data_IF_934374554983
#
_entry.id   IF_934374554983
#
_cell.length_a   1.000
_cell.length_b   1.000
_cell.length_c   1.000
_cell.angle_alpha   90.00
_cell.angle_beta   90.00
_cell.angle_gamma   90.00
#
_symmetry.space_group_name_H-M   'P 1'
#
loop_
_entity.id
_entity.type
_entity.pdbx_description
1 polymer ?
#
# COMPACT_ATOMS: atom_id res chain seq x y z
N UNK A 1 -10.82 12.01 9.93
CA UNK A 1 -11.18 11.03 8.78
C UNK A 1 -9.80 11.00 8.21
N UNK A 2 -9.50 9.42 8.53
CA UNK A 2 -8.10 9.68 7.71
C UNK A 2 -7.62 9.15 6.38
N UNK A 3 -6.65 9.69 6.05
CA UNK A 3 -7.00 9.57 4.54
C UNK A 3 -4.79 9.23 4.35
N UNK A 4 -4.86 8.66 3.27
CA UNK A 4 -3.22 8.50 2.25
C UNK A 4 -3.33 8.81 1.32
N UNK A 5 -1.62 9.72 1.37
CA UNK A 5 -1.03 9.99 -0.26
C UNK A 5 0.30 8.42 -0.42
N UNK A 6 0.20 7.86 -1.53
CA UNK A 6 0.95 6.78 -1.88
C UNK A 6 1.33 7.53 -3.19
N UNK A 7 2.93 7.26 -3.29
CA UNK A 7 3.70 7.99 -4.17
C UNK A 7 4.22 6.91 -5.20
N UNK A 8 4.98 6.29 -5.90
CA UNK A 8 5.14 5.74 -6.49
C UNK A 8 6.47 6.69 -6.99
N UNK A 9 7.50 5.87 -6.81
CA UNK A 9 8.71 6.72 -7.10
C UNK A 9 10.27 6.15 -7.90
N UNK A 10 10.58 6.73 -9.04
CA UNK A 10 11.91 6.07 -9.24
C UNK A 10 13.14 6.60 -9.45
N UNK A 11 14.14 6.44 -8.28
CA UNK A 11 15.04 6.61 -8.16
C UNK A 11 16.00 5.78 -9.14
N UNK A 12 17.45 7.30 -9.09
CA UNK A 12 18.61 7.18 -10.02
C UNK A 12 19.58 6.53 -9.41
N UNK A 13 19.79 6.97 -7.83
CA UNK A 13 20.19 6.38 -6.74
C UNK A 13 19.13 5.64 -5.67
N UNK A 14 19.11 4.04 -6.09
CA UNK A 14 18.15 3.74 -4.78
C UNK A 14 18.59 3.62 -3.54
N UNK A 15 19.53 3.75 -3.26
CA UNK A 15 19.99 3.66 -1.56
C UNK A 15 20.15 4.90 -1.15
N UNK A 16 20.72 5.97 -1.82
CA UNK A 16 20.77 7.02 -1.30
C UNK A 16 19.37 7.80 -0.84
N UNK A 17 18.28 7.31 -2.30
CA UNK A 17 16.77 8.06 -1.77
C UNK A 17 16.32 6.98 -0.43
N UNK A 18 16.72 5.77 0.04
CA UNK A 18 15.87 4.99 1.03
C UNK A 18 16.90 5.88 2.38
N UNK A 19 18.08 6.31 1.93
CA UNK A 19 18.88 6.68 3.36
C UNK A 19 18.26 8.06 3.59
N UNK A 20 18.26 9.13 2.50
CA UNK A 20 17.58 10.19 2.59
C UNK A 20 16.66 10.61 3.21
N UNK A 21 15.49 9.26 2.89
CA UNK A 21 14.13 9.40 3.14
C UNK A 21 14.29 8.68 4.43
N UNK A 22 14.82 7.72 5.09
CA UNK A 22 15.03 7.64 6.04
C UNK A 22 15.14 8.44 7.45
N UNK A 23 16.54 8.87 7.38
CA UNK A 23 17.05 10.12 7.71
C UNK A 23 16.09 11.13 7.95
N UNK A 24 15.42 11.51 7.33
CA UNK A 24 14.29 12.61 6.98
C UNK A 24 13.09 12.18 8.26
N UNK A 25 12.31 10.86 7.83
CA UNK A 25 11.39 10.72 8.79
C UNK A 25 12.03 10.71 10.15
N UNK A 26 13.33 9.92 10.53
CA UNK A 26 13.73 10.05 11.52
C UNK A 26 14.14 10.73 12.54
N UNK A 27 14.49 12.16 11.79
CA UNK A 27 14.89 13.82 12.18
C UNK A 27 13.14 14.32 12.81
N UNK A 28 12.51 14.28 11.84
CA UNK A 28 11.04 15.02 11.79
C UNK A 28 10.31 13.57 13.27
N UNK A 29 10.44 13.04 13.78
CA UNK A 29 9.77 11.86 14.27
C UNK A 29 8.81 11.21 13.67
N UNK A 30 8.83 10.90 12.42
CA UNK A 30 7.15 10.72 11.08
C UNK A 30 7.21 9.17 11.83
N UNK A 31 6.31 8.75 12.37
CA UNK A 31 6.19 7.40 12.05
C UNK A 31 4.66 6.78 11.40
N UNK A 32 4.29 7.85 10.75
CA UNK A 32 2.96 7.50 10.16
C UNK A 32 3.06 7.12 8.44
N UNK A 33 4.73 7.04 8.01
CA UNK A 33 4.96 7.00 6.76
C UNK A 33 5.67 5.31 6.43
N UNK A 34 5.25 4.74 5.67
CA UNK A 34 5.96 3.40 5.09
C UNK A 34 6.54 3.54 3.92
N UNK A 35 7.91 2.35 3.58
CA UNK A 35 8.89 2.62 2.65
C UNK A 35 8.72 1.24 2.00
N UNK A 36 8.42 1.31 0.81
CA UNK A 36 8.75 -0.65 0.30
C UNK A 36 9.88 -0.35 -1.09
N UNK A 37 10.55 -1.54 -1.41
CA UNK A 37 11.09 -1.44 -2.46
C UNK A 37 10.62 -2.36 -3.31
N UNK A 38 10.59 -2.14 -4.99
CA UNK A 38 9.98 -2.94 -5.55
C UNK A 38 10.38 -4.30 -6.00
N UNK A 39 10.26 -5.26 -5.97
CA UNK A 39 10.76 -6.51 -6.14
C UNK A 39 11.65 -6.92 -7.19
N UNK A 40 10.42 -6.63 -8.58
CA UNK A 40 10.01 -6.71 -10.00
C UNK A 40 11.89 -5.41 -10.47
N UNK A 41 10.85 -4.35 -9.78
CA UNK A 41 12.02 -3.30 -10.68
C UNK A 41 12.33 -2.56 -9.34
N UNK A 42 13.73 -2.52 -8.79
CA UNK A 42 14.89 -2.81 -7.80
C UNK A 42 14.79 -0.87 -7.65
N UNK A 43 14.98 -0.38 -8.25
CA UNK A 43 14.71 1.23 -8.60
C UNK A 43 13.91 1.91 -8.51
N UNK A 44 12.79 1.36 -8.20
CA UNK A 44 11.11 1.62 -7.84
C UNK A 44 10.69 1.47 -6.44
N UNK A 45 10.17 2.51 -5.81
CA UNK A 45 9.91 2.67 -4.38
C UNK A 45 8.43 3.23 -4.32
N UNK A 46 7.34 2.28 -3.68
CA UNK A 46 6.30 2.42 -2.86
C UNK A 46 6.25 3.62 -1.80
N UNK A 47 6.11 4.77 -1.94
CA UNK A 47 6.32 5.75 -0.04
C UNK A 47 4.92 6.08 0.02
N UNK A 48 4.09 5.36 1.37
CA UNK A 48 2.80 5.45 1.78
C UNK A 48 2.96 6.32 2.70
N UNK A 49 1.73 7.85 3.27
CA UNK A 49 2.07 8.15 4.17
C UNK A 49 0.19 8.48 4.90
N UNK A 50 0.27 7.82 6.41
CA UNK A 50 -1.14 8.17 6.58
C UNK A 50 -1.36 9.64 7.13
N UNK A 51 -2.28 10.08 7.16
CA UNK A 51 -2.67 11.53 7.89
C UNK A 51 -4.10 11.66 8.40
N UNK A 52 -3.93 12.07 9.71
CA UNK A 52 -5.84 11.97 10.14
C UNK A 52 -6.47 13.38 10.10
N UNK A 53 -5.67 14.76 9.69
CA UNK A 53 -5.74 15.82 9.07
C UNK A 53 -5.39 16.56 7.78
N UNK A 54 -6.30 17.36 7.44
CA UNK A 54 -5.30 18.17 6.13
C UNK A 54 -4.35 18.78 6.61
N UNK A 55 -4.29 19.51 7.91
CA UNK A 55 -3.19 20.77 8.77
C UNK A 55 -1.95 19.46 8.66
N UNK A 56 -2.05 18.09 9.47
CA UNK A 56 -0.49 17.88 9.75
C UNK A 56 -0.15 17.53 8.36
N UNK A 57 -1.02 16.99 7.12
CA UNK A 57 -0.45 17.08 5.65
C UNK A 57 0.59 18.17 5.58
N UNK A 58 0.05 19.05 5.51
CA UNK A 58 0.34 20.78 5.22
C UNK A 58 1.41 21.05 6.17
N UNK A 59 1.69 20.79 6.91
CA UNK A 59 2.71 21.23 7.82
C UNK A 59 3.51 20.11 7.47
N UNK A 60 3.83 18.93 7.31
CA UNK A 60 4.93 17.95 7.17
C UNK A 60 5.11 18.19 5.40
N UNK A 61 4.12 18.62 4.68
CA UNK A 61 4.85 19.15 3.35
C UNK A 61 5.42 20.14 3.46
N UNK A 62 5.15 21.20 4.06
CA UNK A 62 5.86 22.21 4.26
C UNK A 62 7.38 21.83 5.15
N UNK A 63 7.49 21.10 5.89
CA UNK A 63 8.75 20.65 6.37
C UNK A 63 9.62 20.07 4.92
N UNK A 64 9.21 19.00 4.03
CA UNK A 64 9.84 18.04 3.02
C UNK A 64 10.38 19.10 2.20
N UNK A 65 9.86 20.32 1.79
CA UNK A 65 10.08 21.46 0.83
C UNK A 65 11.35 22.22 1.38
N UNK A 66 10.99 22.62 2.81
CA UNK A 66 12.23 23.18 3.28
C UNK A 66 13.43 22.44 3.85
N UNK A 67 13.22 21.18 3.70
CA UNK A 67 14.84 20.64 4.33
C UNK A 67 14.99 19.81 2.76
N UNK A 68 14.32 20.79 1.21
CA UNK A 68 14.75 20.10 -0.08
C UNK A 68 14.92 18.68 -0.79
N UNK A 69 13.39 18.02 0.56
CA UNK A 69 13.98 16.45 0.32
C UNK A 69 13.76 15.90 -0.71
N UNK A 70 13.00 16.07 -2.03
CA UNK A 70 12.93 15.84 -3.37
C UNK A 70 14.41 16.31 -3.61
N UNK A 71 14.81 17.08 -3.94
CA UNK A 71 16.07 17.38 -4.53
C UNK A 71 17.03 16.58 -3.68
N UNK A 72 17.07 15.91 -2.68
CA UNK A 72 18.17 15.52 -1.72
C UNK A 72 17.89 13.87 -1.83
N UNK A 73 17.08 13.38 -3.07
CA UNK A 73 16.97 11.80 -3.54
C UNK A 73 17.72 10.89 -4.31
N UNK A 74 18.77 12.50 -4.63
CA UNK A 74 19.92 11.54 -5.54
C UNK A 74 18.81 11.84 -7.10
N UNK A 75 18.63 12.36 -7.13
CA UNK A 75 17.74 12.19 -9.08
C UNK A 75 16.79 11.05 -9.01
N UNK A 76 15.78 11.23 -9.70
CA UNK A 76 14.78 9.99 -9.98
C UNK A 76 13.23 10.77 -10.51
N UNK A 77 12.26 10.28 -10.87
CA UNK A 77 11.22 11.09 -10.99
C UNK A 77 9.25 10.10 -9.84
N UNK A 78 8.65 10.97 -9.99
CA UNK A 78 7.57 10.51 -8.78
C UNK A 78 6.93 10.00 -10.47
N UNK A 79 6.55 8.35 -10.29
CA UNK A 79 5.65 7.73 -11.40
C UNK A 79 4.50 7.98 -10.94
N UNK A 80 3.98 8.33 -9.57
CA UNK A 80 2.26 8.68 -9.50
C UNK A 80 2.33 8.85 -8.01
N UNK A 81 1.64 9.97 -7.81
CA UNK A 81 0.96 10.52 -6.59
C UNK A 81 -0.59 10.32 -6.44
N UNK A 82 -0.93 9.79 -5.68
CA UNK A 82 -2.26 9.12 -5.34
C UNK A 82 -2.99 9.69 -3.90
N UNK A 83 -4.00 10.49 -3.87
CA UNK A 83 -4.17 10.64 -2.68
C UNK A 83 -5.67 9.49 -2.43
N UNK A 84 -5.65 8.63 -1.35
CA UNK A 84 -5.99 6.94 -1.26
C UNK A 84 -7.42 7.26 0.44
N UNK A 85 -8.59 7.08 0.73
CA UNK A 85 -8.80 6.64 1.57
C UNK A 85 -9.23 5.56 1.53
N UNK A 86 -8.58 4.93 3.15
CA UNK A 86 -9.29 3.04 3.61
C UNK A 86 -10.61 3.24 3.40
N UNK A 87 -10.92 2.29 3.21
CA UNK A 87 -12.46 1.76 2.98
C UNK A 87 -13.15 0.29 3.95
N UNK A 88 -11.52 -0.19 3.76
CA UNK A 88 -12.23 -1.70 4.63
C UNK A 88 -10.63 -2.14 5.01
N UNK A 89 -10.72 -2.92 6.36
CA UNK A 89 -9.28 -3.31 6.65
C UNK A 89 -9.74 -4.56 7.60
N UNK A 90 -8.70 -5.84 7.93
CA UNK A 90 -9.14 -7.28 8.09
C UNK A 90 -8.38 -6.64 9.94
N UNK A 91 -7.29 -5.69 10.26
CA UNK A 91 -6.51 -5.16 11.15
C UNK A 91 -6.58 -3.67 10.87
N UNK A 92 -7.18 -3.05 11.30
CA UNK A 92 -6.94 -1.40 11.11
C UNK A 92 -6.15 -1.05 11.40
N UNK A 93 -5.61 -1.11 12.77
CA UNK A 93 -4.05 -0.65 13.26
C UNK A 93 -2.67 -1.22 13.10
N UNK A 94 -2.25 -2.67 12.39
CA UNK A 94 -1.62 -3.21 12.15
C UNK A 94 -0.96 -3.82 10.95
N UNK A 95 -1.97 -3.47 10.12
CA UNK A 95 -1.38 -3.91 8.28
C UNK A 95 -0.16 -3.85 7.94
N UNK A 96 0.43 -2.44 7.86
CA UNK A 96 1.88 -1.75 8.16
C UNK A 96 2.67 -2.09 9.09
N UNK A 97 2.39 -1.96 10.40
CA UNK A 97 3.18 -1.55 11.56
C UNK A 97 4.58 -2.99 11.21
N UNK A 98 4.30 -4.43 10.55
CA UNK A 98 5.12 -4.89 11.46
C UNK A 98 5.19 -5.99 9.89
N UNK A 99 5.38 -5.73 8.77
CA UNK A 99 5.60 -6.55 8.03
C UNK A 99 6.82 -6.11 7.12
N UNK A 100 7.14 -7.50 6.46
CA UNK A 100 8.19 -7.26 5.67
C UNK A 100 8.42 -7.30 4.38
N UNK A 101 6.83 -7.23 4.00
CA UNK A 101 6.65 -7.35 2.49
C UNK A 101 5.22 -6.79 2.04
N UNK A 102 5.02 -6.17 1.47
CA UNK A 102 3.45 -5.57 0.70
C UNK A 102 3.03 -5.89 -0.95
N UNK A 103 2.43 -6.58 -1.14
CA UNK A 103 1.44 -6.39 -2.39
C UNK A 103 0.58 -5.80 -2.74
N UNK A 104 0.31 -5.52 -3.26
CA UNK A 104 -0.61 -4.43 -3.50
C UNK A 104 -1.00 -4.93 -5.24
N UNK A 105 -2.77 -4.98 -5.13
CA UNK A 105 -3.44 -5.19 -6.05
C UNK A 105 -4.62 -4.27 -6.57
N UNK A 106 -4.60 -3.42 -7.51
CA UNK A 106 -5.93 -2.81 -7.86
C UNK A 106 -5.68 -2.31 -9.39
N UNK A 107 -6.55 -1.23 -9.24
CA UNK A 107 -6.98 -0.50 -10.95
C UNK A 107 -8.04 0.03 -11.00
N UNK A 108 -8.61 0.54 -12.17
CA UNK A 108 -10.16 0.98 -12.39
C UNK A 108 -11.14 -0.51 -11.90
N UNK A 109 -12.27 0.65 -11.40
CA UNK A 109 -12.97 -0.55 -11.40
C UNK A 109 -14.56 -0.10 -11.77
N UNK A 110 -15.55 -0.93 -12.29
CA UNK A 110 -16.90 -0.61 -12.89
C UNK A 110 -17.51 -0.26 -11.90
N UNK A 111 -17.48 -0.95 -11.06
CA UNK A 111 -18.48 -1.02 -9.56
C UNK A 111 -17.65 -0.35 -8.60
N UNK A 112 -17.13 0.81 -8.04
CA UNK A 112 -16.18 0.54 -6.62
C UNK A 112 -17.08 0.56 -5.60
N UNK A 113 -18.61 0.56 -5.32
CA UNK A 113 -19.22 0.07 -4.18
C UNK A 113 -19.33 -1.47 -4.40
N UNK A 114 -19.90 -1.87 -5.75
CA UNK A 114 -19.81 -3.43 -5.31
C UNK A 114 -18.56 -3.70 -4.65
N UNK A 115 -16.95 -3.49 -5.07
CA UNK A 115 -15.85 -4.24 -4.89
C UNK A 115 -15.85 -4.07 -3.52
N UNK A 116 -16.25 -2.70 -3.17
CA UNK A 116 -16.23 -2.32 -1.64
C UNK A 116 -16.91 -3.62 -0.55
N UNK A 117 -18.08 -3.67 -0.82
CA UNK A 117 -19.50 -4.64 -0.10
C UNK A 117 -18.69 -6.44 -0.25
N UNK A 118 -18.30 -6.15 -1.63
CA UNK A 118 -17.53 -7.79 -1.06
C UNK A 118 -16.44 -7.83 -0.57
N UNK A 119 -15.37 -7.18 -0.65
CA UNK A 119 -14.17 -7.18 0.30
C UNK A 119 -14.33 -6.95 1.49
N UNK A 120 -15.49 -6.66 2.15
CA UNK A 120 -16.17 -6.35 3.35
C UNK A 120 -16.33 -8.21 3.59
N UNK A 121 -17.12 -8.75 2.91
CA UNK A 121 -17.36 -9.81 2.99
C UNK A 121 -16.40 -10.71 2.99
N UNK A 122 -15.59 -10.48 1.99
CA UNK A 122 -14.19 -11.69 2.30
C UNK A 122 -13.51 -11.50 3.47
N UNK A 123 -13.73 -10.00 4.27
CA UNK A 123 -12.80 -9.87 4.93
C UNK A 123 -13.47 -10.80 6.39
N UNK A 124 -14.85 -10.84 6.70
CA UNK A 124 -15.97 -11.46 7.24
C UNK A 124 -15.30 -13.04 7.38
N UNK A 125 -15.21 -13.73 5.82
CA UNK A 125 -15.22 -14.82 5.93
C UNK A 125 -13.82 -15.30 6.01
N UNK A 126 -12.53 -14.54 5.46
CA UNK A 126 -11.24 -15.14 5.41
C UNK A 126 -10.25 -13.71 6.25
N UNK A 127 -10.78 -13.19 6.98
CA UNK A 127 -10.00 -12.31 7.62
C UNK A 127 -9.41 -12.80 8.78
N UNK A 128 -9.48 -13.42 9.97
CA UNK A 128 -8.92 -14.02 10.60
C UNK A 128 -7.82 -14.97 10.16
N UNK A 129 -8.22 -15.93 9.42
CA UNK A 129 -7.48 -17.02 8.63
C UNK A 129 -6.61 -16.46 8.13
N UNK A 130 -6.75 -15.04 7.32
CA UNK A 130 -5.48 -14.33 6.52
C UNK A 130 -4.43 -14.03 7.34
N UNK A 131 -4.92 -13.12 8.74
CA UNK A 131 -4.10 -12.36 9.99
C UNK A 131 -3.55 -13.48 10.66
N UNK A 132 -4.10 -14.87 11.01
CA UNK A 132 -3.57 -16.53 11.38
C UNK A 132 -2.03 -16.83 10.27
N UNK A 133 -2.51 -16.14 9.30
CA UNK A 133 -1.21 -16.82 7.88
C UNK A 133 -0.09 -15.62 8.15
N UNK A 134 -0.24 -14.80 8.74
CA UNK A 134 0.51 -13.35 8.63
C UNK A 134 0.37 -12.63 7.54
N UNK A 135 -0.83 -12.51 7.28
CA UNK A 135 -1.39 -11.54 6.03
C UNK A 135 -2.53 -10.64 6.29
N UNK A 136 -2.46 -9.22 6.59
CA UNK A 136 -2.87 -8.28 6.80
C UNK A 136 -3.65 -7.68 5.43
N UNK A 137 -5.07 -7.26 5.53
CA UNK A 137 -5.46 -6.89 3.98
C UNK A 137 -6.04 -5.17 4.61
N UNK A 138 -5.98 -4.59 3.72
CA UNK A 138 -6.18 -3.24 3.24
C UNK A 138 -6.53 -2.95 2.30
N UNK A 139 -8.19 -2.20 1.88
CA UNK A 139 -8.76 -2.32 0.89
C UNK A 139 -8.47 -0.60 0.89
N UNK A 140 -8.68 0.03 -0.75
CA UNK A 140 -8.68 1.86 -0.10
C UNK A 140 -8.73 2.33 -1.64
N UNK A 141 -9.97 3.40 -1.53
CA UNK A 141 -10.43 3.98 -2.74
C UNK A 141 -9.57 5.11 -3.26
N UNK A 142 -9.64 5.42 -4.15
CA UNK A 142 -8.99 6.74 -4.81
C UNK A 142 -10.26 8.28 -4.79
N UNK A 143 -9.23 9.05 -4.14
CA UNK A 143 -9.60 10.56 -3.95
C UNK A 143 -9.48 11.25 -5.36
N UNK A 144 -7.93 11.65 -5.43
CA UNK A 144 -7.66 12.12 -6.24
C UNK A 144 -6.09 11.98 -6.68
N UNK A 145 -5.86 12.31 -7.73
CA UNK A 145 -4.23 11.81 -8.56
C UNK A 145 -4.30 10.67 -9.79
N UNK A 146 -5.05 9.67 -9.70
CA UNK A 146 -5.72 8.71 -10.76
C UNK A 146 -7.40 8.75 -10.76
N UNK A 147 -7.70 7.88 -11.63
CA UNK A 147 -9.36 8.15 -11.98
C UNK A 147 -9.85 7.86 -10.47
N UNK A 148 -10.70 8.00 -9.83
CA UNK A 148 -11.70 8.09 -8.68
C UNK A 148 -12.21 7.29 -8.57
N UNK A 149 -12.83 6.10 -9.98
CA UNK A 149 -13.06 4.65 -9.69
C UNK A 149 -12.00 3.77 -9.27
N UNK A 150 -10.42 4.25 -9.27
CA UNK A 150 -9.86 3.33 -8.44
C UNK A 150 -9.87 2.43 -7.52
N UNK A 151 -9.39 1.50 -7.27
CA UNK A 151 -9.50 0.80 -5.93
C UNK A 151 -8.41 -0.06 -6.14
N UNK A 152 -7.63 -0.03 -4.48
CA UNK A 152 -6.37 -1.20 -3.90
C UNK A 152 -6.78 -1.95 -2.93
N UNK A 153 -6.17 -3.30 -3.09
CA UNK A 153 -6.25 -4.25 -1.95
C UNK A 153 -4.66 -4.33 -1.58
N UNK A 154 -3.77 -4.20 -0.90
CA UNK A 154 -3.35 -4.28 0.20
C UNK A 154 -2.75 -4.92 1.08
N UNK A 155 -2.02 -6.37 0.75
CA UNK A 155 -2.09 -6.97 1.88
C UNK A 155 -0.51 -7.24 2.25
N UNK A 156 -0.04 -6.69 4.03
CA UNK A 156 0.71 -6.98 4.42
C UNK A 156 0.76 -8.43 5.24
N UNK A 157 2.47 -8.60 4.63
CA UNK A 157 2.90 -10.30 4.86
C UNK A 157 4.00 -9.99 5.74
N UNK A 158 4.26 -10.77 6.48
CA UNK A 158 4.79 -11.06 7.37
C UNK A 158 6.01 -11.66 7.13
N UNK A 159 6.24 -12.78 7.35
CA UNK A 159 7.31 -13.51 6.44
C UNK A 159 7.59 -13.27 5.61
N UNK A 160 9.00 -13.80 4.97
CA UNK A 160 9.58 -14.21 3.66
C UNK A 160 8.87 -15.38 3.05
N UNK A 161 8.70 -16.34 4.42
CA UNK A 161 8.30 -17.88 3.50
C UNK A 161 6.42 -17.08 2.77
N UNK A 162 5.67 -17.05 3.50
CA UNK A 162 4.39 -15.95 3.20
C UNK A 162 4.23 -15.67 1.89
N UNK A 163 5.28 -14.62 1.99
CA UNK A 163 5.55 -13.86 0.42
C UNK A 163 5.90 -14.48 -0.88
N UNK A 164 6.89 -15.52 -0.65
CA UNK A 164 7.82 -16.40 -1.75
C UNK A 164 6.37 -17.41 -2.31
N UNK A 165 5.23 -17.55 -1.22
CA UNK A 165 3.63 -18.31 -1.97
C UNK A 165 2.91 -17.30 -2.16
N UNK A 166 2.85 -16.32 -1.91
CA UNK A 166 2.20 -15.27 -2.32
C UNK A 166 2.36 -14.96 -3.44
N UNK A 167 3.58 -14.37 -3.68
CA UNK A 167 4.57 -14.36 -4.79
C UNK A 167 4.24 -15.28 -6.07
N UNK A 168 4.16 -16.45 -5.97
CA UNK A 168 4.40 -17.87 -6.46
C UNK A 168 2.69 -18.31 -6.95
N UNK A 169 2.25 -18.52 -6.31
CA UNK A 169 1.23 -18.96 -6.09
C UNK A 169 -0.26 -18.48 -5.68
N UNK A 170 -0.10 -17.21 -5.61
CA UNK A 170 -0.70 -16.39 -5.75
C UNK A 170 -1.68 -16.02 -4.28
N UNK A 171 -2.46 -14.85 -3.68
CA UNK A 171 -3.17 -14.48 -2.72
C UNK A 171 -4.30 -15.55 -2.63
N UNK A 172 -4.38 -16.06 -4.07
CA UNK A 172 -6.06 -16.50 -4.16
C UNK A 172 -5.85 -18.42 -2.93
N UNK A 173 -4.76 -18.79 -3.03
CA UNK A 173 -4.04 -19.93 -2.47
C UNK A 173 -4.48 -20.34 -0.84
N UNK A 174 -4.90 -18.67 -0.15
CA UNK A 174 -4.97 -18.50 1.13
C UNK A 174 -6.14 -18.48 1.96
N UNK A 175 -7.03 -18.53 0.56
CA UNK A 175 -8.23 -18.07 0.98
C UNK A 175 -9.34 -19.23 0.93
N UNK A 176 -10.24 -19.24 1.59
CA UNK A 176 -11.43 -20.80 1.65
C UNK A 176 -12.01 -20.50 0.54
N UNK A 177 -12.76 -21.44 0.07
CA UNK A 177 -13.47 -21.99 -0.88
C UNK A 177 -14.47 -21.32 -0.61
N UNK A 178 -15.31 -20.48 0.41
CA UNK A 178 -16.44 -19.17 0.28
C UNK A 178 -15.59 -18.26 0.00
N UNK A 179 -14.38 -17.75 0.50
CA UNK A 179 -13.75 -16.53 0.05
C UNK A 179 -13.67 -16.40 -0.96
N UNK A 180 -13.08 -17.68 -2.11
CA UNK A 180 -12.43 -17.77 -3.59
C UNK A 180 -13.69 -17.40 -4.37
N UNK A 181 -15.08 -17.96 -3.94
CA UNK A 181 -16.42 -17.44 -4.81
C UNK A 181 -16.62 -16.01 -4.52
N UNK A 182 -16.12 -15.61 -3.56
CA UNK A 182 -16.27 -13.50 -3.58
C UNK A 182 -15.75 -13.11 -4.56
N UNK A 183 -14.25 -13.45 -3.94
CA UNK A 183 -13.21 -13.22 -5.24
C UNK A 183 -13.26 -13.59 -6.63
N UNK A 184 -13.79 -14.33 -6.88
CA UNK A 184 -14.22 -14.82 -8.08
C UNK A 184 -15.14 -13.74 -8.76
N UNK A 185 -16.24 -13.44 -7.79
CA UNK A 185 -17.37 -12.03 -8.24
C UNK A 185 -16.83 -10.66 -8.80
N UNK A 186 -15.89 -10.64 -7.44
CA UNK A 186 -15.26 -9.33 -7.49
C UNK A 186 -14.24 -8.95 -8.48
N UNK A 187 -13.31 -9.96 -9.32
CA UNK A 187 -12.33 -9.99 -10.43
C UNK A 187 -12.92 -9.24 -11.78
N UNK A 188 -14.26 -9.82 -12.33
CA UNK A 188 -14.51 -8.91 -13.50
C UNK A 188 -15.30 -7.29 -13.22
N UNK A 189 -14.89 -7.19 -12.10
CA UNK A 189 -15.49 -5.44 -11.65
C UNK A 189 -14.00 -4.86 -12.55
N UNK A 190 -12.96 -5.33 -12.21
CA UNK A 190 -11.70 -4.47 -12.63
C UNK A 190 -11.79 -4.48 -13.75
N UNK A 191 -11.64 -3.27 -14.50
CA UNK A 191 -11.51 -3.26 -15.73
C UNK A 191 -9.68 -2.83 -15.99
N UNK A 192 -8.91 -1.94 -15.17
CA UNK A 192 -7.68 -2.13 -15.63
C UNK A 192 -7.09 -2.71 -14.07
N UNK A 193 -5.85 -3.86 -14.49
CA UNK A 193 -5.63 -5.09 -13.39
C UNK A 193 -3.80 -4.10 -13.21
N UNK A 194 -3.66 -4.31 -11.94
CA UNK A 194 -2.21 -3.82 -11.55
C UNK A 194 -1.61 -4.40 -10.19
N UNK A 195 -0.82 -5.40 -10.02
CA UNK A 195 -0.33 -5.66 -9.56
C UNK A 195 1.54 -5.38 -8.65
N UNK A 196 1.64 -5.14 -7.83
CA UNK A 196 2.97 -4.65 -6.81
C UNK A 196 3.53 -5.32 -6.03
N UNK A 197 4.89 -5.62 -6.00
CA UNK A 197 5.30 -6.44 -4.65
C UNK A 197 6.26 -6.01 -4.41
N UNK A 198 6.84 -5.56 -2.64
CA UNK A 198 7.80 -4.19 -2.72
C UNK A 198 8.07 -5.81 -1.11
N UNK A 199 9.44 -4.89 -0.99
CA UNK A 199 9.90 -5.57 0.36
C UNK A 199 10.18 -4.45 0.85
N UNK A 200 9.91 -4.09 2.08
CA UNK A 200 9.77 -3.30 3.73
C UNK A 200 11.24 -3.00 3.64
N UNK A 201 11.26 -1.67 3.09
CA UNK A 201 12.35 -0.95 3.76
C UNK A 201 11.97 -0.35 5.38
N UNK A 202 10.82 0.74 5.47
CA UNK A 202 10.64 0.90 6.66
C UNK A 202 8.54 0.53 7.10
N UNK A 203 8.44 0.28 7.70
CA UNK A 203 6.99 -0.07 8.43
C UNK A 203 6.08 1.51 8.76
N UNK A 204 5.24 1.34 8.92
CA UNK A 204 4.75 2.64 9.69
C UNK A 204 4.92 2.04 11.47
N UNK A 205 4.90 3.26 11.97
CA UNK A 205 4.87 3.08 13.81
C UNK A 205 3.60 3.45 14.50
#
# INVERSE_FOLDING_TARGET
>A
MTFGIVRLYRASDPQKAADVTNNHLDKHNRKNAYIGKSITRPNVFILASRYESLSQKLEEEEENRNANLVGNLGGGEFLNISLIKPVNSTNPGKALNSNSYLSVFGGENSNVKKTVELAEKINEIDGQSLLDKGIATIQTVAITGIPMNTTFIWHAIETPETAEKVLVDGITEFHSEDGLKIVREAIPLWTTKNRGFFQTVRNMG
#
